data_IF_656761661888
#
_entry.id   IF_656761661888
#
_cell.length_a   1.000
_cell.length_b   1.000
_cell.length_c   1.000
_cell.angle_alpha   90.00
_cell.angle_beta   90.00
_cell.angle_gamma   90.00
#
_symmetry.space_group_name_H-M   'P 1'
#
loop_
_entity.id
_entity.type
_entity.pdbx_description
1 polymer ?
#
# COMPACT_ATOMS: atom_id res chain seq x y z
N UNK A 1 32.49 11.93 -18.06
CA UNK A 1 32.53 11.60 -18.97
C UNK A 1 32.04 9.57 -18.71
N UNK A 2 30.85 9.63 -19.00
CA UNK A 2 29.36 9.90 -19.59
C UNK A 2 28.57 9.08 -19.05
N UNK A 3 27.67 9.47 -17.71
CA UNK A 3 26.70 8.40 -17.19
C UNK A 3 25.43 8.15 -18.47
N UNK A 4 25.37 7.18 -19.18
CA UNK A 4 24.40 6.59 -19.82
C UNK A 4 22.91 6.40 -18.70
N UNK A 5 22.55 7.49 -18.68
CA UNK A 5 20.86 7.33 -18.38
C UNK A 5 19.90 6.30 -19.06
N UNK A 6 19.54 5.09 -18.57
CA UNK A 6 19.72 3.46 -19.49
C UNK A 6 18.02 3.93 -19.60
N UNK A 7 17.78 4.97 -19.26
CA UNK A 7 15.77 5.33 -18.77
C UNK A 7 15.33 4.03 -18.66
N UNK A 8 15.50 3.41 -18.12
CA UNK A 8 15.28 2.12 -16.74
C UNK A 8 14.77 2.94 -15.31
N UNK A 9 13.86 3.63 -14.94
CA UNK A 9 13.12 4.00 -14.07
C UNK A 9 13.62 3.00 -12.49
N UNK A 10 14.71 2.92 -12.38
CA UNK A 10 15.01 2.27 -11.57
C UNK A 10 15.34 3.40 -10.17
N UNK A 11 14.53 4.17 -9.63
CA UNK A 11 14.40 4.53 -8.38
C UNK A 11 15.18 4.21 -7.46
N UNK A 12 16.34 4.45 -7.12
CA UNK A 12 17.38 3.80 -6.18
C UNK A 12 16.31 3.40 -4.90
N UNK A 13 16.70 1.92 -4.64
CA UNK A 13 16.11 1.77 -3.07
C UNK A 13 17.04 2.00 -2.07
N UNK A 14 16.57 2.41 -0.74
CA UNK A 14 17.52 2.48 -0.22
C UNK A 14 18.02 1.35 1.20
N UNK A 15 17.01 0.20 0.85
CA UNK A 15 17.04 -1.37 1.76
C UNK A 15 15.76 -1.46 0.95
N UNK A 16 16.13 -2.87 0.24
CA UNK A 16 15.53 -4.30 0.20
C UNK A 16 16.02 -5.71 0.83
N UNK A 17 14.48 -6.16 1.59
CA UNK A 17 14.57 -7.06 2.69
C UNK A 17 13.40 -7.86 1.78
N UNK A 18 13.78 -9.01 1.79
CA UNK A 18 13.48 -11.06 1.19
C UNK A 18 13.32 -11.28 2.14
N UNK A 19 12.28 -12.11 2.37
CA UNK A 19 11.67 -13.20 2.86
C UNK A 19 11.35 -14.21 2.59
N UNK A 20 11.87 -14.67 1.58
CA UNK A 20 11.31 -15.85 0.82
C UNK A 20 10.24 -15.32 -0.15
N UNK A 21 8.66 -14.97 0.02
CA UNK A 21 7.83 -14.71 -1.12
C UNK A 21 7.39 -13.18 -0.43
N UNK A 22 7.68 -12.89 0.59
CA UNK A 22 7.79 -11.49 1.26
C UNK A 22 8.67 -10.82 0.67
N UNK A 23 8.46 -9.31 0.79
CA UNK A 23 9.10 -8.33 0.84
C UNK A 23 8.91 -6.89 1.07
N UNK A 24 10.12 -6.50 1.42
CA UNK A 24 9.79 -4.51 2.15
C UNK A 24 10.94 -4.02 1.25
N UNK A 25 9.99 -2.71 0.60
CA UNK A 25 11.13 -2.20 0.11
C UNK A 25 11.03 -0.78 0.61
N UNK A 26 12.01 -0.01 0.93
CA UNK A 26 11.97 1.58 1.05
C UNK A 26 12.72 2.37 -0.06
N UNK A 27 12.15 3.55 -0.40
CA UNK A 27 13.17 4.40 -1.62
C UNK A 27 13.07 5.63 -1.05
N UNK A 28 14.00 6.22 -2.04
CA UNK A 28 14.86 7.04 -1.21
C UNK A 28 14.06 9.03 -1.22
N UNK A 29 12.92 8.26 -2.19
CA UNK A 29 11.77 9.21 -1.95
C UNK A 29 10.55 9.39 -0.60
N UNK A 30 11.05 8.14 0.45
CA UNK A 30 10.42 8.24 1.48
C UNK A 30 9.60 6.81 1.20
N UNK A 31 9.06 6.84 -0.27
CA UNK A 31 8.02 5.85 -0.09
C UNK A 31 8.20 4.16 0.62
N UNK A 32 7.55 3.76 1.62
CA UNK A 32 7.83 2.36 1.64
C UNK A 32 6.37 0.96 1.09
N UNK A 33 6.99 0.26 0.98
CA UNK A 33 6.23 -0.75 0.12
C UNK A 33 6.58 -1.96 0.70
N UNK A 34 5.38 -3.07 1.15
CA UNK A 34 5.02 -4.27 1.57
C UNK A 34 4.32 -5.23 0.28
N UNK A 35 4.67 -6.30 0.80
CA UNK A 35 4.14 -7.45 -0.12
C UNK A 35 3.96 -8.78 -0.17
N UNK A 36 3.50 -9.34 -0.20
CA UNK A 36 3.71 -11.18 0.11
C UNK A 36 2.95 -11.75 -1.19
N UNK A 37 3.75 -12.31 -2.06
CA UNK A 37 3.13 -12.81 -3.31
C UNK A 37 2.80 -14.10 -3.41
N UNK A 38 2.44 -14.68 -1.86
CA UNK A 38 1.93 -15.89 -2.17
C UNK A 38 0.14 -15.94 -1.50
N UNK A 39 0.09 -14.50 -1.68
CA UNK A 39 -0.95 -13.82 -1.88
C UNK A 39 -2.29 -13.16 -3.23
N UNK A 40 -1.09 -13.51 -3.90
CA UNK A 40 -1.47 -12.90 -5.50
C UNK A 40 -2.53 -14.56 -5.93
N UNK A 41 -3.55 -14.10 -4.96
CA UNK A 41 -4.37 -15.68 -5.90
C UNK A 41 -4.94 -15.54 -7.02
N UNK A 42 -4.42 -16.09 -8.25
CA UNK A 42 -5.74 -15.79 -9.43
C UNK A 42 -6.57 -15.90 -9.72
N UNK A 43 -7.80 -16.17 -8.46
CA UNK A 43 -9.38 -16.58 -8.94
C UNK A 43 -9.94 -15.94 -7.67
N UNK A 44 -9.68 -15.53 -6.53
CA UNK A 44 -10.68 -14.84 -5.79
C UNK A 44 -11.60 -13.71 -5.92
N UNK A 45 -12.73 -13.57 -5.99
CA UNK A 45 -13.62 -12.70 -6.35
C UNK A 45 -13.14 -11.45 -4.82
N UNK A 46 -12.93 -10.23 -5.35
CA UNK A 46 -12.61 -9.21 -4.38
C UNK A 46 -13.81 -9.28 -3.69
N UNK A 47 -13.53 -9.18 -2.24
CA UNK A 47 -14.52 -8.95 -0.74
C UNK A 47 -15.26 -7.64 -1.46
N UNK A 48 -16.31 -7.30 -0.74
CA UNK A 48 -17.00 -6.26 -1.07
C UNK A 48 -16.45 -5.07 -0.41
N UNK A 49 -16.41 -3.44 -0.52
CA UNK A 49 -15.49 -2.76 -0.36
C UNK A 49 -15.55 -1.98 1.05
N UNK A 50 -16.61 -2.53 1.62
CA UNK A 50 -17.10 -1.99 3.01
C UNK A 50 -16.05 -2.74 3.99
N UNK A 51 -16.27 -4.43 3.47
CA UNK A 51 -15.64 -5.50 4.44
C UNK A 51 -14.14 -5.29 3.84
N UNK A 52 -13.68 -4.83 2.79
CA UNK A 52 -12.03 -4.32 3.17
C UNK A 52 -11.81 -3.51 3.54
N UNK A 53 -12.52 -1.71 3.36
CA UNK A 53 -12.35 -1.28 4.26
C UNK A 53 -12.00 -1.32 5.77
N UNK A 54 -12.89 -1.91 6.44
CA UNK A 54 -12.79 -2.82 7.79
C UNK A 54 -11.52 -3.36 7.73
N UNK A 55 -11.26 -4.44 7.01
CA UNK A 55 -9.86 -4.81 7.44
C UNK A 55 -8.93 -4.35 7.56
N UNK A 56 -8.85 -3.54 6.50
CA UNK A 56 -8.03 -2.80 6.07
C UNK A 56 -7.28 -2.07 7.41
N UNK A 57 -8.62 -0.88 7.63
CA UNK A 57 -8.43 -0.05 8.83
C UNK A 57 -8.03 -0.55 10.50
N UNK A 58 -8.69 -1.91 10.76
CA UNK A 58 -8.28 -2.76 11.72
C UNK A 58 -6.86 -2.99 12.04
N UNK A 59 -6.19 -3.84 10.49
CA UNK A 59 -4.77 -3.77 10.44
C UNK A 59 -4.70 -2.90 10.33
N UNK A 60 -3.88 -1.44 10.25
CA UNK A 60 -3.42 -0.57 10.61
C UNK A 60 -3.68 0.15 12.05
N UNK A 61 -4.67 0.07 12.31
CA UNK A 61 -5.06 0.61 13.61
C UNK A 61 -4.32 -0.07 14.83
N UNK A 62 -4.23 -1.87 14.90
CA UNK A 62 -3.67 -2.53 15.58
C UNK A 62 -1.86 -2.04 15.70
N UNK A 63 -1.74 -1.72 14.32
CA UNK A 63 -0.39 -0.92 14.28
C UNK A 63 0.14 -0.20 14.29
N UNK A 64 -0.76 0.83 15.01
CA UNK A 64 -0.50 2.53 15.20
C UNK A 64 -0.13 3.52 13.87
N UNK A 65 -0.57 2.99 12.81
CA UNK A 65 -0.39 3.86 11.71
C UNK A 65 -1.36 4.61 11.12
N UNK A 66 -2.02 4.46 11.63
CA UNK A 66 -3.36 5.91 11.53
C UNK A 66 -3.08 6.86 12.74
N UNK A 67 -2.00 7.14 12.87
CA UNK A 67 -1.50 8.60 13.79
C UNK A 67 -1.92 9.47 13.25
N UNK A 68 -2.84 10.25 12.07
CA UNK A 68 -3.43 11.16 11.42
C UNK A 68 -4.69 10.90 11.09
N UNK A 69 -5.31 12.71 10.94
CA UNK A 69 -6.44 12.49 10.36
C UNK A 69 -6.92 11.60 9.00
N UNK A 70 -7.69 11.01 8.61
CA UNK A 70 -8.20 10.13 7.35
C UNK A 70 -9.31 10.57 7.05
N UNK A 71 -9.37 9.90 5.73
CA UNK A 71 -10.55 9.26 4.52
C UNK A 71 -10.13 7.96 4.21
N UNK A 72 -11.04 6.98 4.24
CA UNK A 72 -10.90 5.88 3.49
C UNK A 72 -11.50 5.97 2.33
N UNK A 73 -10.74 5.30 1.41
CA UNK A 73 -11.76 5.65 -0.85
C UNK A 73 -11.27 4.14 -1.08
N UNK A 74 -12.09 3.95 -2.34
CA UNK A 74 -11.70 2.65 -2.50
C UNK A 74 -10.91 3.34 -3.70
N UNK A 75 -9.76 1.91 -3.78
CA UNK A 75 -8.78 2.15 -4.32
C UNK A 75 -9.24 1.03 -5.90
N UNK A 76 -7.92 1.24 -6.37
CA UNK A 76 -8.16 -0.23 -8.07
C UNK A 76 -8.22 -1.87 -7.49
N UNK A 77 -9.30 -2.16 -7.84
CA UNK A 77 -9.30 -3.80 -7.28
C UNK A 77 -9.48 -3.84 -6.30
N UNK A 78 -8.74 -4.47 -5.23
CA UNK A 78 -8.75 -4.68 -3.80
C UNK A 78 -8.18 -3.83 -2.42
N UNK A 79 -7.41 -2.70 -4.03
CA UNK A 79 -6.90 -1.31 -2.60
C UNK A 79 -8.10 -0.72 -2.05
N UNK A 80 -7.50 -0.76 -0.72
CA UNK A 80 -8.59 0.44 0.31
C UNK A 80 -7.47 1.37 0.16
N UNK A 81 -7.45 3.19 0.40
CA UNK A 81 -6.86 4.27 0.07
C UNK A 81 -7.27 4.94 1.38
N UNK A 82 -5.98 5.08 2.06
CA UNK A 82 -6.32 6.16 3.25
C UNK A 82 -5.80 7.69 2.97
N UNK A 83 -6.42 8.54 2.84
CA UNK A 83 -6.19 9.83 2.22
C UNK A 83 -5.99 10.73 3.58
N UNK A 84 -4.92 11.48 4.21
CA UNK A 84 -4.60 12.66 4.78
C UNK A 84 -5.66 13.61 4.74
N UNK A 85 -6.24 13.64 5.43
CA UNK A 85 -6.92 15.67 5.45
C UNK A 85 -6.12 16.05 6.72
N UNK A 86 -5.85 17.23 5.74
CA UNK A 86 -5.31 18.59 6.60
C UNK A 86 -6.87 19.56 6.93
N UNK A 87 -7.04 20.04 7.85
CA UNK A 87 -8.20 21.09 8.19
C UNK A 87 -9.32 20.26 7.47
N UNK A 88 -9.64 18.86 7.80
CA UNK A 88 -10.54 18.32 7.29
C UNK A 88 -11.07 18.02 5.94
N UNK A 89 -10.09 18.27 5.23
CA UNK A 89 -10.14 18.18 3.58
C UNK A 89 -8.65 17.35 3.16
N UNK A 90 -8.96 16.23 2.20
CA UNK A 90 -7.61 15.88 1.53
C UNK A 90 -6.60 16.61 1.08
N UNK A 91 -5.59 16.16 0.91
CA UNK A 91 -4.19 17.13 0.99
C UNK A 91 -4.01 16.95 -0.75
N UNK A 92 -4.10 15.97 -1.27
CA UNK A 92 -4.44 15.61 -2.78
C UNK A 92 -5.27 14.56 -2.95
N UNK A 93 -5.50 13.69 -3.96
CA UNK A 93 -5.94 12.98 -4.85
C UNK A 93 -4.90 11.51 -4.65
N UNK A 94 -3.57 12.13 -3.80
CA UNK A 94 -2.72 10.68 -3.67
C UNK A 94 -2.90 9.97 -1.78
N UNK A 95 -3.38 9.00 -2.03
CA UNK A 95 -3.17 8.30 -0.55
C UNK A 95 -1.87 8.22 -0.04
N UNK A 96 -1.83 8.48 1.22
CA UNK A 96 -0.79 8.12 2.37
C UNK A 96 -0.43 6.77 2.62
N UNK A 97 -1.45 5.89 2.80
CA UNK A 97 -1.37 4.90 2.81
C UNK A 97 -2.50 4.02 1.42
N UNK A 98 -1.28 2.85 1.32
CA UNK A 98 -2.60 1.42 0.07
C UNK A 98 -2.64 0.59 0.75
N UNK A 99 -3.79 -0.28 1.16
CA UNK A 99 -3.67 -1.20 1.48
C UNK A 99 -4.36 -2.48 0.51
N UNK A 100 -3.78 -3.15 -0.52
CA UNK A 100 -4.25 -4.23 -0.50
C UNK A 100 -4.89 -5.62 0.23
N UNK A 101 -6.44 -6.19 0.52
CA UNK A 101 -6.87 -7.20 0.82
C UNK A 101 -7.52 -7.98 -0.22
N UNK A 102 -6.63 -9.40 0.17
CA UNK A 102 -7.58 -10.49 -0.52
C UNK A 102 -8.80 -10.75 -0.50
N UNK A 103 -9.51 -11.61 -1.50
CA UNK A 103 -10.71 -11.93 -1.09
C UNK A 103 -11.07 -12.84 -0.07
N UNK A 104 -10.29 -13.71 0.33
CA UNK A 104 -10.13 -14.36 1.67
C UNK A 104 -9.37 -13.63 3.03
N UNK A 105 -9.88 -12.06 2.73
CA UNK A 105 -9.54 -11.42 4.20
C UNK A 105 -8.04 -10.79 4.70
N UNK A 106 -7.24 -11.35 3.96
CA UNK A 106 -5.66 -11.12 3.90
C UNK A 106 -5.11 -10.15 3.87
N UNK A 107 -4.45 -9.46 3.91
CA UNK A 107 -3.51 -8.65 3.60
C UNK A 107 -2.09 -8.66 2.54
N UNK A 108 -2.16 -8.43 1.56
CA UNK A 108 -1.25 -8.64 0.53
C UNK A 108 0.16 -7.81 0.21
N UNK A 109 -0.07 -6.34 0.76
CA UNK A 109 0.47 -5.30 0.05
C UNK A 109 -0.20 -4.11 1.26
#
# INVERSE_FOLDING_TARGET
VDGQDDGSGNVPYVYRIIDGKRQVSAYLSGEMYYEDTRLYTQNLQPLPYAERAAIAEQFLQERNLLDFAYEIHPGWGNEVQFLLLLDNRPVNNWSMITVNVTGDSQIMS
#
